data_IF_535943795912
#
_entry.id   IF_535943795912
#
_cell.length_a   1.000
_cell.length_b   1.000
_cell.length_c   1.000
_cell.angle_alpha   90.00
_cell.angle_beta   90.00
_cell.angle_gamma   90.00
#
_symmetry.space_group_name_H-M   'P 1'
#
loop_
_entity.id
_entity.type
_entity.pdbx_description
1 polymer ?
#
# COMPACT_ATOMS: atom_id res chain seq x y z
N UNK A 1 -18.68 15.73 -7.64
CA UNK A 1 -16.86 15.00 -7.47
C UNK A 1 -15.67 15.77 -6.98
N UNK A 2 -15.76 14.94 -5.69
CA UNK A 2 -14.21 16.00 -5.40
C UNK A 2 -13.23 15.33 -5.80
N UNK A 3 -11.98 16.01 -5.93
CA UNK A 3 -11.14 14.88 -6.98
C UNK A 3 -9.75 15.80 -6.00
N UNK A 4 -9.15 14.49 -5.07
CA UNK A 4 -8.44 14.19 -4.34
C UNK A 4 -7.02 14.07 -5.49
N UNK A 5 -6.18 14.80 -5.10
CA UNK A 5 -5.18 14.90 -6.30
C UNK A 5 -3.81 14.74 -5.31
N UNK A 6 -3.18 13.55 -5.14
CA UNK A 6 -1.98 13.56 -4.31
C UNK A 6 -0.99 14.50 -5.02
N UNK A 7 0.23 14.92 -3.81
CA UNK A 7 1.13 15.45 -4.33
C UNK A 7 2.75 14.58 -4.30
N UNK A 8 3.17 14.25 -5.22
CA UNK A 8 4.12 13.74 -5.08
C UNK A 8 5.72 14.11 -5.19
N UNK A 9 6.81 14.04 -4.17
CA UNK A 9 7.68 15.12 -4.49
C UNK A 9 8.50 14.98 -5.92
N UNK A 10 9.17 15.97 -6.02
CA UNK A 10 9.91 15.63 -7.28
C UNK A 10 11.36 14.53 -7.32
N UNK A 11 11.54 14.98 -5.55
CA UNK A 11 12.83 13.53 -5.61
C UNK A 11 12.45 12.52 -5.64
N UNK A 12 11.12 12.34 -5.55
CA UNK A 12 10.77 10.78 -6.12
C UNK A 12 11.12 10.17 -7.60
N UNK A 13 10.92 11.24 -8.00
CA UNK A 13 10.97 10.67 -9.72
C UNK A 13 12.60 10.73 -9.65
N UNK A 14 13.42 11.05 -9.33
CA UNK A 14 15.23 11.34 -9.10
C UNK A 14 15.07 9.67 -8.42
N UNK A 15 14.87 9.34 -7.42
CA UNK A 15 14.29 8.10 -6.59
C UNK A 15 14.08 6.91 -7.60
N UNK A 16 13.14 7.15 -8.36
CA UNK A 16 12.30 6.28 -9.11
C UNK A 16 11.59 6.53 -10.49
N UNK A 17 12.46 7.06 -11.53
CA UNK A 17 11.99 7.70 -12.70
C UNK A 17 10.98 6.63 -13.52
N UNK A 18 10.78 5.45 -13.02
CA UNK A 18 9.43 4.87 -13.90
C UNK A 18 8.29 4.91 -13.02
N UNK A 19 8.44 5.58 -11.89
CA UNK A 19 6.95 5.36 -11.37
C UNK A 19 6.22 5.94 -11.84
N UNK A 20 4.94 5.57 -11.38
CA UNK A 20 3.88 6.19 -11.48
C UNK A 20 2.60 5.76 -10.59
N UNK A 21 1.96 6.87 -10.25
CA UNK A 21 0.92 6.79 -9.37
C UNK A 21 -0.61 6.65 -10.39
N UNK A 22 -1.68 5.84 -9.36
CA UNK A 22 -2.98 6.42 -10.00
C UNK A 22 -4.17 6.43 -9.07
N UNK A 23 -4.60 7.11 -8.73
CA UNK A 23 -5.56 7.58 -7.52
C UNK A 23 -6.78 7.33 -7.84
N UNK A 24 -7.55 6.56 -7.41
CA UNK A 24 -9.55 6.28 -7.36
C UNK A 24 -10.24 6.81 -6.19
N UNK A 25 -11.17 7.43 -6.56
CA UNK A 25 -11.52 7.94 -5.37
C UNK A 25 -13.37 7.19 -5.92
N UNK A 26 -13.59 6.77 -4.71
CA UNK A 26 -14.70 5.49 -4.35
C UNK A 26 -15.70 6.82 -3.44
N UNK A 27 -16.92 7.01 -4.10
CA UNK A 27 -17.93 7.91 -2.76
C UNK A 27 -18.58 6.67 -2.10
N UNK A 28 -18.54 6.72 -0.79
CA UNK A 28 -19.13 5.23 0.18
C UNK A 28 -20.43 5.49 -0.56
N UNK A 29 -20.95 4.16 -0.58
CA UNK A 29 -22.52 4.11 -1.36
C UNK A 29 -22.35 2.27 -0.19
N UNK A 30 -24.55 1.82 -0.02
CA UNK A 30 -24.67 0.73 0.29
C UNK A 30 -23.37 -0.36 -0.27
N UNK A 31 -23.38 -1.41 0.70
CA UNK A 31 -22.43 -2.38 0.09
C UNK A 31 -23.78 -3.63 -0.32
N UNK A 32 -23.66 -4.51 -1.37
CA UNK A 32 -24.73 -4.96 -1.99
C UNK A 32 -24.28 -6.50 -1.69
N UNK A 33 -23.23 -6.52 -2.01
CA UNK A 33 -22.79 -7.97 -1.58
C UNK A 33 -21.12 -7.58 -0.85
N UNK A 34 -21.47 -8.12 0.50
CA UNK A 34 -20.65 -7.87 1.77
C UNK A 34 -19.28 -8.80 0.97
N UNK A 35 -19.97 -10.07 0.32
CA UNK A 35 -18.22 -11.07 0.30
C UNK A 35 -17.60 -11.53 -1.04
N UNK A 36 -18.10 -10.24 -1.65
CA UNK A 36 -17.55 -9.51 -2.96
C UNK A 36 -16.17 -9.97 -2.94
N UNK A 37 -15.69 -9.06 -1.97
CA UNK A 37 -13.96 -9.20 -1.86
C UNK A 37 -13.54 -10.47 -0.83
N UNK A 38 -14.24 -11.19 0.17
CA UNK A 38 -13.31 -12.32 0.19
C UNK A 38 -13.44 -13.34 -1.32
N UNK A 39 -14.66 -13.86 -1.72
CA UNK A 39 -14.62 -14.09 -3.21
C UNK A 39 -13.42 -14.11 -3.85
N UNK A 40 -13.36 -12.62 -4.17
CA UNK A 40 -11.95 -12.32 -4.91
C UNK A 40 -10.50 -12.49 -4.80
N UNK A 41 -10.50 -12.19 -3.23
CA UNK A 41 -9.22 -13.32 -2.65
C UNK A 41 -9.40 -14.80 -2.67
N UNK A 42 -10.31 -15.90 -2.54
CA UNK A 42 -10.30 -16.96 -2.63
C UNK A 42 -9.16 -16.84 -3.94
N UNK A 43 -10.57 -16.43 -4.95
CA UNK A 43 -10.37 -17.03 -6.71
C UNK A 43 -8.79 -16.88 -6.70
N UNK A 44 -7.96 -15.50 -6.62
CA UNK A 44 -7.00 -15.08 -6.44
C UNK A 44 -5.53 -16.08 -5.89
N UNK A 45 -5.84 -16.01 -5.38
CA UNK A 45 -5.21 -17.18 -4.15
C UNK A 45 -5.13 -18.41 -4.64
N UNK A 46 -5.81 -19.10 -5.28
CA UNK A 46 -6.37 -20.15 -6.16
C UNK A 46 -5.44 -20.31 -7.60
N UNK A 47 -5.81 -18.93 -8.28
CA UNK A 47 -5.09 -18.90 -9.10
C UNK A 47 -3.51 -18.90 -8.98
N UNK A 48 -3.21 -18.37 -8.00
CA UNK A 48 -1.46 -18.08 -7.51
C UNK A 48 -1.01 -19.34 -8.00
N UNK A 49 -0.87 -20.38 -7.81
CA UNK A 49 -0.66 -22.04 -7.76
C UNK A 49 -0.78 -22.56 -9.03
N UNK A 50 -1.86 -22.01 -9.77
CA UNK A 50 -1.54 -22.59 -11.12
C UNK A 50 -0.66 -22.10 -12.10
N UNK A 51 -0.09 -21.07 -12.39
CA UNK A 51 0.45 -20.71 -13.51
C UNK A 51 1.07 -19.61 -13.63
N UNK A 52 1.94 -18.85 -12.56
CA UNK A 52 2.26 -17.55 -12.60
C UNK A 52 3.25 -17.05 -13.27
N UNK A 53 3.20 -15.48 -14.14
CA UNK A 53 3.46 -14.99 -14.90
C UNK A 53 5.38 -14.62 -14.59
N UNK A 54 6.19 -14.73 -15.37
CA UNK A 54 7.37 -14.25 -14.89
C UNK A 54 7.79 -12.97 -14.87
N UNK A 55 6.61 -12.28 -15.75
CA UNK A 55 6.98 -10.62 -15.08
C UNK A 55 6.66 -9.89 -14.01
N UNK A 56 5.39 -10.74 -13.14
CA UNK A 56 5.41 -10.69 -11.87
C UNK A 56 6.28 -10.52 -10.63
N UNK A 57 7.57 -12.11 -10.64
CA UNK A 57 8.40 -11.94 -9.97
C UNK A 57 9.41 -10.43 -10.37
N UNK A 58 9.74 -10.25 -11.49
CA UNK A 58 10.75 -8.92 -12.46
C UNK A 58 10.31 -7.70 -11.80
N UNK A 59 8.67 -7.43 -11.55
CA UNK A 59 8.24 -6.18 -10.87
C UNK A 59 8.34 -5.78 -9.07
N UNK A 60 7.77 -7.10 -8.63
CA UNK A 60 8.23 -7.53 -7.27
C UNK A 60 9.61 -7.40 -7.23
N UNK A 61 10.83 -7.49 -7.64
CA UNK A 61 12.40 -7.34 -7.63
C UNK A 61 12.62 -6.05 -7.99
N UNK A 62 12.11 -5.26 -8.56
CA UNK A 62 11.94 -4.04 -9.06
C UNK A 62 11.81 -3.49 -7.62
N UNK A 63 10.57 -3.53 -6.99
CA UNK A 63 10.30 -2.82 -5.39
C UNK A 63 11.12 -3.28 -4.78
N UNK A 64 11.71 -4.21 -4.37
CA UNK A 64 12.79 -4.56 -3.28
C UNK A 64 14.26 -3.78 -3.61
N UNK A 65 14.58 -3.47 -5.13
CA UNK A 65 15.57 -2.86 -5.42
C UNK A 65 15.07 -1.39 -4.86
N UNK A 66 13.79 -1.16 -5.70
CA UNK A 66 13.45 0.56 -4.99
C UNK A 66 13.55 1.01 -3.53
N UNK A 67 12.90 -0.12 -2.65
CA UNK A 67 13.49 -0.21 -1.35
C UNK A 67 14.63 0.05 -0.98
N UNK A 68 15.53 -0.34 -1.42
CA UNK A 68 17.36 -0.72 -0.75
C UNK A 68 17.44 1.05 -1.12
N UNK A 69 17.37 1.85 -1.97
CA UNK A 69 17.62 2.75 -2.73
C UNK A 69 17.50 3.99 -2.09
N UNK A 70 16.45 3.60 -0.94
CA UNK A 70 16.09 4.77 0.48
C UNK A 70 16.17 3.54 1.85
N UNK A 71 17.26 2.96 1.85
CA UNK A 71 17.60 1.74 2.70
C UNK A 71 16.93 1.31 3.81
N UNK A 72 15.36 0.92 3.40
CA UNK A 72 14.49 0.30 3.73
C UNK A 72 15.04 -1.37 3.50
N UNK A 73 15.19 -2.54 4.40
CA UNK A 73 15.51 -3.51 4.12
C UNK A 73 14.14 -4.59 3.20
N UNK A 74 14.06 -5.07 2.06
CA UNK A 74 13.24 -5.67 1.97
C UNK A 74 12.44 -7.02 2.09
N UNK A 75 13.81 -7.51 3.25
CA UNK A 75 13.12 -9.23 3.56
C UNK A 75 12.45 -8.63 4.97
N UNK A 76 12.72 -7.36 5.41
CA UNK A 76 12.15 -7.22 6.63
C UNK A 76 11.15 -6.21 6.61
N UNK A 77 10.86 -5.58 5.50
CA UNK A 77 9.90 -4.26 5.12
C UNK A 77 9.77 -4.59 3.90
N UNK A 78 8.99 -5.21 3.35
CA UNK A 78 8.49 -5.65 1.52
C UNK A 78 7.53 -4.55 1.61
N UNK A 79 7.35 -4.85 -0.26
CA UNK A 79 6.09 -3.57 -0.28
C UNK A 79 4.61 -4.73 -0.05
N UNK A 80 3.27 -4.19 0.06
CA UNK A 80 2.49 -4.70 0.64
C UNK A 80 2.06 -5.65 -0.46
N UNK A 81 2.19 -5.75 -1.86
CA UNK A 81 2.07 -6.55 -3.26
C UNK A 81 3.13 -8.15 -3.02
N UNK A 82 4.14 -7.53 -2.14
CA UNK A 82 5.47 -8.86 -2.44
C UNK A 82 4.85 -9.56 -1.10
N UNK A 83 4.71 -8.84 0.40
CA UNK A 83 3.59 -9.31 1.46
C UNK A 83 2.97 -10.02 1.48
N UNK A 84 1.77 -9.86 0.47
CA UNK A 84 0.58 -10.50 0.31
C UNK A 84 0.75 -12.35 -0.55
N UNK A 85 1.41 -11.67 -1.70
CA UNK A 85 2.34 -12.80 -2.67
C UNK A 85 2.47 -14.10 -2.11
N UNK A 86 3.73 -13.75 -1.05
CA UNK A 86 4.04 -14.41 -0.16
C UNK A 86 3.23 -15.49 0.92
N UNK A 87 2.39 -14.46 1.70
CA UNK A 87 1.83 -15.37 2.95
C UNK A 87 0.38 -16.13 1.66
N UNK A 88 0.01 -15.81 0.38
CA UNK A 88 -1.16 -16.14 -0.33
C UNK A 88 -0.43 -17.81 -0.44
N UNK A 89 1.30 -17.53 -1.06
CA UNK A 89 2.21 -19.00 -1.40
C UNK A 89 2.09 -19.91 -0.42
N UNK A 90 2.04 -19.18 1.20
CA UNK A 90 2.78 -19.95 1.96
C UNK A 90 1.00 -20.40 2.92
N UNK A 91 0.20 -19.80 2.53
CA UNK A 91 -0.78 -20.28 3.97
C UNK A 91 -2.13 -20.77 2.68
N UNK A 92 -1.74 -20.36 1.18
CA UNK A 92 -3.42 -20.80 0.65
C UNK A 92 -3.90 -19.39 0.57
N UNK A 93 -4.38 -18.63 1.34
CA UNK A 93 -5.20 -17.61 1.45
C UNK A 93 -4.41 -16.45 1.93
N UNK A 94 -5.15 -15.30 2.18
CA UNK A 94 -4.92 -14.40 2.84
C UNK A 94 -5.98 -14.20 3.62
N UNK A 95 -6.08 -13.65 5.02
CA UNK A 95 -7.27 -13.05 5.62
C UNK A 95 -8.23 -11.89 5.57
N UNK A 96 -9.34 -12.09 5.17
CA UNK A 96 -10.20 -11.16 4.91
C UNK A 96 -10.34 -10.27 5.60
N UNK A 97 -10.59 -8.97 5.41
CA UNK A 97 -10.59 -7.39 6.33
C UNK A 97 -11.79 -7.04 6.13
N UNK A 98 -12.17 -6.48 5.14
CA UNK A 98 -13.67 -5.68 4.73
C UNK A 98 -13.37 -6.05 2.82
N UNK A 99 -14.89 -5.68 2.45
CA UNK A 99 -14.97 -5.76 1.11
C UNK A 99 -14.10 -5.28 0.01
N UNK A 100 -13.41 -3.47 -0.04
CA UNK A 100 -12.97 -2.71 -0.33
C UNK A 100 -11.54 -3.56 -0.17
N UNK A 101 -11.19 -3.67 0.53
CA UNK A 101 -9.97 -4.06 1.59
C UNK A 101 -8.98 -5.36 0.69
N UNK A 102 -10.46 -6.00 0.48
CA UNK A 102 -10.12 -7.51 0.12
C UNK A 102 -10.17 -7.27 -1.71
N UNK A 103 -11.03 -6.91 -1.96
CA UNK A 103 -10.63 -6.25 -3.61
C UNK A 103 -9.71 -5.75 -4.19
N UNK A 104 -8.98 -4.57 -3.15
CA UNK A 104 -7.84 -4.50 -3.45
C UNK A 104 -6.38 -5.05 -3.87
N UNK A 105 -6.59 -6.24 -2.48
CA UNK A 105 -5.44 -6.81 -2.00
C UNK A 105 -5.57 -8.21 -3.11
N UNK A 106 -6.78 -8.29 -3.77
CA UNK A 106 -7.13 -9.54 -4.60
C UNK A 106 -6.34 -8.68 -6.20
N UNK A 107 -6.45 -7.87 -6.04
CA UNK A 107 -5.61 -6.79 -7.44
C UNK A 107 -3.88 -6.91 -6.51
N UNK A 108 -3.83 -6.81 -5.81
CA UNK A 108 -2.15 -6.40 -5.51
C UNK A 108 -1.32 -8.00 -5.84
N UNK A 109 -2.16 -9.40 -5.34
CA UNK A 109 -1.99 -10.30 -5.32
C UNK A 109 -1.92 -10.86 -6.88
N UNK A 110 -2.80 -10.48 -7.57
CA UNK A 110 -3.33 -10.50 -9.20
C UNK A 110 -1.69 -10.20 -9.83
N UNK A 111 -1.63 -9.09 -9.83
CA UNK A 111 -1.09 -8.48 -10.58
C UNK A 111 0.46 -7.63 -10.15
N UNK A 112 1.19 -8.46 -9.24
CA UNK A 112 2.39 -7.70 -8.03
C UNK A 112 2.09 -6.24 -8.24
N UNK A 113 1.34 -5.98 -8.00
CA UNK A 113 1.38 -4.23 -7.99
C UNK A 113 0.61 -3.34 -6.57
N UNK A 114 1.32 -2.97 -6.07
CA UNK A 114 1.35 -2.55 -4.65
C UNK A 114 -0.49 -1.40 -4.75
N UNK A 115 -1.23 -2.23 -4.18
CA UNK A 115 -2.49 -1.56 -4.16
C UNK A 115 -2.93 -1.10 -2.60
N UNK A 116 -3.40 -0.09 -2.14
CA UNK A 116 -3.90 0.46 -0.38
C UNK A 116 -4.98 1.39 -0.53
N UNK A 117 -6.06 1.16 0.39
CA UNK A 117 -6.62 1.81 0.92
C UNK A 117 -6.87 2.87 1.76
N UNK A 118 -7.31 4.11 1.78
CA UNK A 118 -7.42 5.30 2.89
C UNK A 118 -8.54 6.11 3.02
N UNK A 119 -8.64 6.46 4.39
CA UNK A 119 -9.91 7.29 4.30
C UNK A 119 -9.36 8.72 4.28
N UNK A 120 -10.20 9.38 3.01
CA UNK A 120 -9.43 10.55 2.76
C UNK A 120 -10.39 11.88 4.16
N UNK A 121 -11.57 11.13 4.58
CA UNK A 121 -12.16 11.98 5.70
C UNK A 121 -11.27 12.32 6.79
N UNK A 122 -10.50 11.35 6.77
CA UNK A 122 -9.51 11.34 8.32
C UNK A 122 -8.33 12.18 7.60
N UNK A 123 -8.25 12.79 6.70
CA UNK A 123 -6.85 13.38 6.43
C UNK A 123 -7.04 14.82 6.73
N UNK A 124 -5.75 15.40 7.40
CA UNK A 124 -5.89 16.99 7.15
C UNK A 124 -4.66 17.11 6.17
N UNK A 125 -5.63 17.86 5.42
CA UNK A 125 -5.02 18.56 4.33
C UNK A 125 -5.19 17.22 3.10
N UNK A 126 -4.12 17.44 1.82
CA UNK A 126 -3.99 16.71 0.77
C UNK A 126 -3.03 15.66 1.43
N UNK A 127 -2.51 14.45 0.39
CA UNK A 127 -2.04 13.05 0.58
C UNK A 127 -0.89 13.68 0.22
N UNK A 128 0.47 13.26 0.78
CA UNK A 128 1.80 13.75 -0.12
C UNK A 128 2.67 12.19 -0.05
N UNK A 129 3.35 11.92 -1.16
CA UNK A 129 4.35 11.12 -1.09
C UNK A 129 5.80 12.19 -0.83
N UNK A 130 6.61 11.55 -0.08
CA UNK A 130 8.01 12.48 0.59
C UNK A 130 8.67 11.71 0.54
N UNK A 131 10.35 12.18 0.65
CA UNK A 131 10.92 11.55 1.37
C UNK A 131 11.18 12.37 2.93
N UNK A 132 10.90 11.23 4.06
CA UNK A 132 10.58 12.06 5.15
C UNK A 132 11.82 12.43 5.93
N UNK A 133 12.33 13.54 6.67
CA UNK A 133 13.22 14.54 7.19
C UNK A 133 13.80 13.80 8.55
N UNK A 134 12.75 12.99 9.15
CA UNK A 134 12.89 12.67 10.45
C UNK A 134 12.48 12.73 11.61
N UNK A 135 11.26 14.21 11.00
CA UNK A 135 10.21 14.92 12.31
C UNK A 135 9.34 14.20 12.25
N UNK A 136 8.70 13.49 11.25
CA UNK A 136 7.31 13.30 11.09
C UNK A 136 7.02 11.95 11.40
N UNK A 137 5.88 11.86 12.70
CA UNK A 137 5.12 11.14 13.47
C UNK A 137 4.50 9.58 13.01
N UNK A 138 4.23 8.65 13.46
CA UNK A 138 3.80 7.69 13.02
C UNK A 138 2.81 6.81 13.75
N UNK A 139 1.29 7.02 13.54
CA UNK A 139 0.88 6.76 14.83
C UNK A 139 0.20 4.74 14.34
N UNK A 140 0.56 4.16 15.04
CA UNK A 140 0.74 2.20 15.26
C UNK A 140 0.18 1.98 16.38
N UNK A 141 -0.40 0.94 16.40
CA UNK A 141 -0.36 -0.52 17.38
C UNK A 141 1.18 -1.20 17.64
N UNK A 142 1.94 -1.17 18.76
CA UNK A 142 2.49 -2.28 19.35
C UNK A 142 2.39 -3.03 20.19
N UNK A 143 1.63 -4.42 20.55
CA UNK A 143 1.62 -5.23 21.86
C UNK A 143 0.19 -4.56 22.19
N UNK A 144 -0.57 -4.45 20.97
CA UNK A 144 -1.87 -3.66 21.56
C UNK A 144 -2.62 -2.07 21.98
N UNK A 145 -1.23 -1.81 22.05
CA UNK A 145 -1.66 -0.12 22.57
C UNK A 145 -1.23 0.64 21.25
N UNK A 146 -1.92 1.93 21.47
CA UNK A 146 -1.05 2.57 20.63
C UNK A 146 0.06 3.66 21.02
N UNK A 147 0.89 3.52 20.16
CA UNK A 147 2.67 3.91 20.11
C UNK A 147 2.37 4.90 18.97
N UNK A 148 3.42 5.96 19.08
CA UNK A 148 3.91 7.29 18.43
C UNK A 148 5.10 6.86 17.81
N UNK A 149 5.66 6.39 16.80
CA UNK A 149 6.86 6.82 16.28
C UNK A 149 7.38 7.69 15.12
N UNK A 150 8.70 7.88 15.83
CA UNK A 150 9.76 8.98 14.94
C UNK A 150 10.07 7.96 13.88
N UNK A 151 9.67 8.60 12.48
CA UNK A 151 10.13 7.84 10.89
C UNK A 151 11.32 8.02 10.41
N UNK A 152 12.23 7.51 10.29
CA UNK A 152 13.62 7.42 9.93
C UNK A 152 13.67 8.59 8.87
N UNK A 153 14.52 9.50 8.99
CA UNK A 153 15.03 10.30 8.00
C UNK A 153 15.78 9.80 6.47
N UNK A 154 15.39 9.48 5.30
CA UNK A 154 14.89 9.16 3.80
C UNK A 154 14.42 8.27 3.84
N UNK A 155 13.36 7.77 4.82
CA UNK A 155 12.06 6.65 4.43
C UNK A 155 10.94 7.61 3.42
N UNK A 156 10.75 7.05 2.38
CA UNK A 156 9.68 7.25 1.72
C UNK A 156 8.16 6.94 2.45
N UNK A 157 7.33 8.14 2.61
CA UNK A 157 6.35 8.15 3.19
C UNK A 157 5.23 8.57 2.57
N UNK A 158 4.17 8.35 2.65
CA UNK A 158 2.97 8.67 2.36
C UNK A 158 2.70 9.37 3.88
N UNK A 159 2.19 10.75 3.65
CA UNK A 159 1.94 12.03 4.89
C UNK A 159 0.46 12.87 4.66
N UNK A 160 0.17 13.46 5.56
CA UNK A 160 -0.46 14.43 5.69
C UNK A 160 0.11 15.30 6.09
N UNK A 161 -0.78 16.57 6.51
CA UNK A 161 -0.17 17.93 7.75
C UNK A 161 -0.10 17.48 9.31
N UNK A 162 -0.87 16.39 9.79
CA UNK A 162 -0.63 16.00 10.84
C UNK A 162 0.61 14.61 11.03
N UNK A 163 0.52 13.62 10.35
CA UNK A 163 1.77 12.82 10.49
C UNK A 163 1.90 12.08 9.06
N UNK A 164 2.49 10.72 9.21
CA UNK A 164 2.46 9.62 8.22
C UNK A 164 1.04 8.53 8.41
N UNK A 165 0.76 8.30 7.24
CA UNK A 165 -0.47 7.29 6.71
C UNK A 165 0.07 6.36 6.53
N UNK A 166 1.42 6.17 5.54
CA UNK A 166 1.77 4.82 5.26
C UNK A 166 3.37 4.78 5.25
N UNK A 167 4.17 4.07 6.02
CA UNK A 167 5.60 3.85 6.13
C UNK A 167 6.01 3.25 4.81
N UNK A 168 7.19 3.53 4.90
CA UNK A 168 8.13 3.09 3.94
C UNK A 168 7.14 2.65 2.23
N UNK A 169 6.78 3.64 1.42
CA UNK A 169 5.73 3.80 0.84
C UNK A 169 5.11 3.08 0.85
N UNK A 170 4.30 1.49 0.73
CA UNK A 170 3.50 1.00 1.18
C UNK A 170 3.61 -0.41 1.46
N UNK A 171 4.17 -0.14 2.92
CA UNK A 171 4.85 -1.16 3.13
C UNK A 171 3.71 -1.50 4.75
N UNK A 172 3.65 -0.44 5.55
CA UNK A 172 2.66 -0.19 6.59
C UNK A 172 2.10 0.92 6.86
N UNK A 173 0.45 0.60 7.09
CA UNK A 173 -0.23 1.78 7.32
C UNK A 173 -0.37 2.29 8.67
N UNK A 174 -0.90 3.47 8.70
CA UNK A 174 -1.51 3.87 10.48
C UNK A 174 -2.60 3.60 10.52
N UNK A 175 -2.60 3.55 11.87
CA UNK A 175 -4.50 3.50 12.46
C UNK A 175 -5.38 4.70 12.13
N UNK A 176 -4.88 5.37 11.75
CA UNK A 176 -6.39 6.34 11.88
C UNK A 176 -6.83 7.06 10.29
N UNK A 177 -7.13 5.54 10.01
CA UNK A 177 -7.80 5.65 8.59
C UNK A 177 -9.64 4.31 8.42
N UNK A 178 -10.51 4.85 8.92
CA UNK A 178 -11.44 4.16 9.04
C UNK A 178 -12.23 4.95 8.05
N UNK A 179 -12.40 4.34 6.52
CA UNK A 179 -13.08 5.61 5.56
C UNK A 179 -12.14 4.61 3.95
N UNK A 180 -12.63 4.82 2.95
CA UNK A 180 -11.99 4.24 1.80
C UNK A 180 -11.99 4.88 0.52
N UNK A 181 -10.35 5.45 0.37
CA UNK A 181 -10.55 5.56 -1.11
C UNK A 181 -9.08 4.46 -1.29
N UNK A 182 -8.68 3.96 -2.56
CA UNK A 182 -8.00 3.01 -3.19
C UNK A 182 -6.77 4.06 -4.52
N UNK A 183 -5.45 4.09 -3.62
CA UNK A 183 -4.64 3.79 -4.12
C UNK A 183 -3.35 2.98 -5.03
N UNK A 184 -2.89 3.14 -6.02
CA UNK A 184 -2.52 1.93 -6.74
C UNK A 184 -0.94 2.60 -7.19
N UNK A 185 0.30 1.93 -6.62
CA UNK A 185 1.47 2.26 -6.84
C UNK A 185 1.98 1.32 -7.81
N UNK A 186 2.29 1.69 -8.70
CA UNK A 186 2.98 1.16 -10.25
C UNK A 186 4.70 1.59 -10.99
N UNK A 187 5.77 0.53 -10.07
CA UNK A 187 7.12 0.84 -11.24
C UNK A 187 7.13 0.34 -12.53
N UNK A 188 7.26 1.00 -13.60
CA UNK A 188 8.02 0.59 -15.07
C UNK A 188 8.87 0.04 -14.73
N UNK A 189 9.47 -1.33 -15.23
CA UNK A 189 10.95 -1.87 -14.75
C UNK A 189 10.91 -2.42 -16.37
#
# INVERSE_FOLDING_TARGET
>A
MFRVLPSIDPAIASLAPGFRALSISVEPTRIVDPSVGAKALVRTCQALTANDSGWKGTHLSAWAELFRKFRAKPQRTPCSADALRKRAMRDGSVPSVNPVVDLYNAVSIEYAVPVGGENFAAYIGMPRLVIAKGTEHFDTVKDGAPVHEMVDAGEVVWRDDHGVTCRRWNWRQGQNQAGFRCKTDVIYS
#
